data_IF_624583028265
#
_entry.id   IF_624583028265
#
_cell.length_a   1.000
_cell.length_b   1.000
_cell.length_c   1.000
_cell.angle_alpha   90.00
_cell.angle_beta   90.00
_cell.angle_gamma   90.00
#
_symmetry.space_group_name_H-M   'P 1'
#
loop_
_entity.id
_entity.type
_entity.pdbx_description
1 polymer ?
#
# COMPACT_ATOMS: atom_id res chain seq x y z
N UNK A 1 -0.31 8.46 9.86
CA UNK A 1 -0.06 7.12 9.43
C UNK A 1 -1.48 6.61 8.95
N UNK A 2 -0.80 5.77 7.85
CA UNK A 2 -2.35 4.63 7.64
C UNK A 2 -1.36 3.19 8.11
N UNK A 3 -2.02 2.43 8.42
CA UNK A 3 -1.64 1.28 8.06
C UNK A 3 -2.69 0.09 7.45
N UNK A 4 -2.39 -0.44 6.46
CA UNK A 4 -3.45 -1.34 5.63
C UNK A 4 -2.81 -2.73 6.33
N UNK A 5 -4.13 -3.67 6.83
CA UNK A 5 -3.78 -5.00 6.81
C UNK A 5 -4.95 -6.08 6.10
N UNK A 6 -3.93 -7.48 5.92
CA UNK A 6 -5.38 -8.38 5.23
C UNK A 6 -6.96 -8.40 5.76
N UNK A 7 -7.96 -7.98 5.92
CA UNK A 7 -9.40 -8.19 6.13
C UNK A 7 -9.65 -9.51 5.79
N UNK A 8 -10.85 -10.24 6.57
CA UNK A 8 -11.36 -11.38 6.88
C UNK A 8 -12.46 -11.13 6.13
N UNK A 9 -11.86 -11.39 4.88
CA UNK A 9 -13.28 -11.44 3.60
C UNK A 9 -13.64 -12.62 3.40
N UNK A 10 -13.40 -14.19 4.57
CA UNK A 10 -14.01 -15.20 4.03
C UNK A 10 -12.65 -16.09 3.53
N UNK A 11 -11.67 -15.05 3.17
CA UNK A 11 -10.04 -16.06 2.86
C UNK A 11 -9.32 -16.67 4.19
N UNK A 12 -8.41 -16.99 4.02
CA UNK A 12 -7.42 -17.61 5.15
C UNK A 12 -6.44 -16.54 5.19
N UNK A 13 -5.63 -16.55 4.05
CA UNK A 13 -4.24 -15.79 3.66
C UNK A 13 -4.28 -14.79 2.34
N UNK A 14 -3.89 -14.31 1.57
CA UNK A 14 -3.29 -13.13 1.07
C UNK A 14 -1.53 -13.05 0.32
N UNK A 15 -1.81 -13.43 -1.03
CA UNK A 15 -0.17 -13.57 -1.22
C UNK A 15 -0.34 -12.49 -2.47
N UNK A 16 1.12 -11.40 -2.10
CA UNK A 16 1.03 -10.72 -2.81
C UNK A 16 2.47 -10.64 -3.78
N UNK A 17 2.32 -10.29 -5.04
CA UNK A 17 3.37 -10.15 -5.58
C UNK A 17 3.75 -8.89 -6.63
N UNK A 18 4.81 -8.50 -6.63
CA UNK A 18 4.49 -6.98 -7.73
C UNK A 18 6.20 -7.44 -8.01
N UNK A 19 6.47 -6.88 -9.39
CA UNK A 19 7.87 -5.96 -9.88
C UNK A 19 8.58 -5.09 -9.30
N UNK A 20 9.15 -5.63 -8.37
CA UNK A 20 10.24 -4.86 -7.12
C UNK A 20 10.75 -3.59 -7.81
N UNK A 21 11.42 -3.29 -9.11
CA UNK A 21 12.07 -2.20 -9.86
C UNK A 21 11.12 -1.03 -10.09
N UNK A 22 9.89 -1.87 -10.69
CA UNK A 22 8.85 -0.87 -10.73
C UNK A 22 8.51 0.11 -10.14
N UNK A 23 7.72 -1.28 -9.11
CA UNK A 23 7.11 -0.76 -8.15
C UNK A 23 7.83 -0.01 -6.71
N UNK A 24 9.13 0.24 -6.70
CA UNK A 24 10.24 0.86 -6.19
C UNK A 24 9.91 2.53 -6.56
N UNK A 25 10.02 1.93 -8.02
CA UNK A 25 10.30 3.75 -8.77
C UNK A 25 8.64 4.51 -8.99
N UNK A 26 7.80 3.86 -8.91
CA UNK A 26 6.37 4.13 -8.87
C UNK A 26 5.66 4.54 -7.46
N UNK A 27 6.72 4.07 -6.52
CA UNK A 27 6.42 4.51 -5.58
C UNK A 27 7.17 5.57 -5.13
N UNK A 28 8.47 6.44 -5.71
CA UNK A 28 9.38 7.06 -5.24
C UNK A 28 9.11 8.39 -5.96
N UNK A 29 7.92 8.09 -7.45
CA UNK A 29 7.06 9.00 -8.50
C UNK A 29 6.04 9.55 -7.11
N UNK A 30 5.43 8.90 -6.92
CA UNK A 30 4.33 9.18 -5.96
C UNK A 30 4.79 10.10 -4.64
N UNK A 31 5.36 9.35 -3.97
CA UNK A 31 6.55 10.46 -2.68
C UNK A 31 6.69 11.49 -3.09
N UNK A 32 7.44 11.98 -4.42
CA UNK A 32 7.89 13.37 -4.73
C UNK A 32 6.55 14.07 -4.94
N UNK A 33 5.42 13.24 -6.12
CA UNK A 33 4.35 14.08 -6.67
C UNK A 33 3.68 14.70 -5.11
N UNK A 34 3.78 13.68 -3.98
CA UNK A 34 2.57 13.95 -2.77
C UNK A 34 3.48 15.03 -2.27
N UNK A 35 4.84 15.07 -2.02
CA UNK A 35 5.62 16.39 -0.98
C UNK A 35 5.40 17.35 -2.11
N UNK A 36 5.40 17.15 -3.36
CA UNK A 36 5.52 18.94 -3.59
C UNK A 36 4.12 19.30 -3.96
N UNK A 37 2.95 18.43 -4.09
CA UNK A 37 1.53 19.30 -3.92
C UNK A 37 0.86 19.73 -2.46
N UNK A 38 1.68 18.42 -1.77
CA UNK A 38 1.21 18.87 -0.05
C UNK A 38 1.99 18.95 0.78
N UNK A 39 3.37 19.65 0.69
CA UNK A 39 4.15 20.12 1.06
C UNK A 39 4.71 19.35 2.24
N UNK A 40 4.93 18.13 1.87
CA UNK A 40 5.17 17.26 3.26
C UNK A 40 6.89 17.44 3.42
N UNK A 41 6.70 16.82 4.69
CA UNK A 41 8.54 16.92 5.63
C UNK A 41 9.23 15.76 5.09
N UNK A 42 8.15 14.62 5.39
CA UNK A 42 9.23 13.55 5.34
C UNK A 42 7.71 12.52 4.76
N UNK A 43 8.10 11.59 4.50
CA UNK A 43 7.51 10.37 3.67
C UNK A 43 8.21 9.00 3.73
N UNK A 44 7.46 7.93 4.55
CA UNK A 44 8.22 6.57 4.32
C UNK A 44 6.73 5.41 3.65
N UNK A 45 6.90 4.81 3.17
CA UNK A 45 6.12 4.03 1.96
C UNK A 45 6.89 2.64 2.37
N UNK A 46 6.04 1.55 3.23
CA UNK A 46 6.37 0.28 3.47
C UNK A 46 5.25 -1.20 2.87
N UNK A 47 5.60 -1.68 1.68
CA UNK A 47 4.89 -2.58 1.09
C UNK A 47 5.44 -3.26 1.36
N UNK A 48 4.24 -4.62 2.01
CA UNK A 48 5.05 -6.62 2.09
C UNK A 48 4.40 -7.19 0.64
N UNK A 49 5.42 -8.03 0.22
CA UNK A 49 5.50 -8.71 -0.63
C UNK A 49 5.16 -10.50 0.04
N UNK A 50 4.56 -11.44 -0.51
CA UNK A 50 4.68 -12.75 0.04
C UNK A 50 3.22 -13.17 0.76
N UNK A 51 3.53 -14.31 1.04
CA UNK A 51 1.90 -14.65 2.00
C UNK A 51 1.73 -13.90 3.34
N UNK A 52 0.83 -13.26 2.89
CA UNK A 52 0.19 -12.83 4.68
C UNK A 52 -0.80 -13.39 5.02
N UNK A 53 -1.33 -13.32 6.46
CA UNK A 53 -1.97 -13.98 7.20
C UNK A 53 -3.47 -12.99 7.62
N UNK A 54 -4.69 -13.17 7.37
CA UNK A 54 -5.31 -12.24 8.15
C UNK A 54 -5.01 -11.73 9.71
N UNK A 55 -4.72 -10.05 8.99
CA UNK A 55 -4.93 -9.07 10.06
C UNK A 55 -3.32 -8.77 10.20
N UNK A 56 -2.53 -9.78 9.11
CA UNK A 56 -0.98 -9.10 8.89
C UNK A 56 -0.95 -7.77 8.61
N UNK A 57 -0.07 -7.05 8.54
CA UNK A 57 0.20 -5.73 8.18
C UNK A 57 0.66 -5.78 6.74
N UNK A 58 -0.09 -5.11 5.44
CA UNK A 58 -0.09 -5.21 4.16
C UNK A 58 1.07 -3.70 3.87
N UNK A 59 0.87 -2.65 4.40
CA UNK A 59 0.86 -1.85 3.72
C UNK A 59 1.07 -0.56 4.90
N UNK A 60 2.45 0.17 5.21
CA UNK A 60 2.18 1.52 6.24
C UNK A 60 2.47 2.66 5.35
N UNK A 61 1.99 3.79 5.61
CA UNK A 61 2.45 5.00 5.34
C UNK A 61 2.37 6.17 5.94
N UNK A 62 3.76 6.57 6.09
CA UNK A 62 3.98 7.40 7.58
C UNK A 62 4.22 8.61 6.78
N UNK A 63 4.02 9.75 7.12
CA UNK A 63 3.97 11.39 6.50
C UNK A 63 3.71 12.08 7.62
N UNK A 64 4.59 13.22 6.92
CA UNK A 64 5.14 14.31 8.43
C UNK A 64 4.71 15.90 7.57
N UNK A 65 3.96 16.74 8.41
CA UNK A 65 3.70 17.80 7.60
C UNK A 65 4.02 18.94 8.77
N UNK A 66 4.22 20.01 8.34
CA UNK A 66 3.57 21.20 9.33
C UNK A 66 2.46 21.18 9.96
N UNK A 67 1.27 21.49 9.22
CA UNK A 67 0.05 21.63 9.53
C UNK A 67 -1.15 19.73 9.08
N UNK A 68 -1.97 19.55 10.11
CA UNK A 68 -2.80 18.21 9.98
C UNK A 68 -3.49 17.98 8.23
N UNK A 69 -4.19 19.38 7.94
CA UNK A 69 -4.83 19.09 6.83
C UNK A 69 -3.86 18.51 5.57
N UNK A 70 -2.56 19.32 5.61
CA UNK A 70 -1.63 18.61 4.38
C UNK A 70 -1.69 17.49 4.60
N UNK A 71 -1.12 16.86 5.86
CA UNK A 71 -0.14 14.86 6.66
C UNK A 71 -1.53 13.92 5.95
N UNK A 72 -2.94 14.51 6.23
CA UNK A 72 -4.06 13.61 6.04
C UNK A 72 -4.20 13.60 4.66
N UNK A 73 -4.37 15.00 3.60
CA UNK A 73 -4.50 14.57 2.53
C UNK A 73 -3.23 14.04 1.76
N UNK A 74 -2.24 14.33 2.02
CA UNK A 74 -0.90 14.11 1.57
C UNK A 74 -0.85 12.32 1.80
N UNK A 75 -1.26 11.51 2.92
CA UNK A 75 -1.41 10.10 3.08
C UNK A 75 -2.48 10.02 1.93
N UNK A 76 -3.56 10.39 2.19
CA UNK A 76 -4.32 9.74 1.21
C UNK A 76 -4.52 9.62 -0.27
N UNK A 77 -3.58 10.82 -0.68
CA UNK A 77 -3.00 10.69 -2.02
C UNK A 77 -2.24 9.84 -2.03
N UNK A 78 -1.23 9.59 -1.45
CA UNK A 78 -0.37 8.45 -1.62
C UNK A 78 -1.23 6.92 -1.93
N UNK A 79 -1.87 6.60 -0.66
CA UNK A 79 -2.76 5.87 -1.05
C UNK A 79 -3.79 5.09 -1.96
N UNK A 80 -4.30 5.96 -2.63
CA UNK A 80 -4.91 6.26 -3.35
C UNK A 80 -4.18 6.27 -4.87
N UNK A 81 -3.15 6.45 -5.32
CA UNK A 81 -1.91 6.48 -6.52
C UNK A 81 -1.45 5.24 -5.92
N UNK A 82 -1.59 4.49 -5.13
CA UNK A 82 -0.66 3.06 -5.03
C UNK A 82 -1.46 2.53 -5.31
N UNK A 83 -2.84 2.16 -5.08
CA UNK A 83 -4.15 1.14 -5.49
C UNK A 83 -4.14 1.79 -7.33
N UNK A 84 -3.66 2.71 -8.02
CA UNK A 84 -4.26 3.03 -8.77
C UNK A 84 -2.96 2.55 -9.98
N UNK A 85 -1.82 3.04 -9.52
CA UNK A 85 -0.49 3.24 -11.03
C UNK A 85 0.00 2.04 -10.17
N UNK A 86 0.43 1.24 -8.90
CA UNK A 86 1.72 0.27 -8.55
C UNK A 86 1.08 -0.66 -8.88
N UNK A 87 1.86 -1.64 -9.52
CA UNK A 87 1.72 -2.91 -10.24
C UNK A 87 1.71 -3.57 -9.36
N UNK A 88 0.92 -4.11 -8.34
CA UNK A 88 0.95 -5.19 -7.42
C UNK A 88 -0.38 -5.90 -7.38
N UNK A 89 0.37 -7.55 -7.05
CA UNK A 89 -1.36 -8.04 -7.88
C UNK A 89 -1.54 -9.07 -6.17
N UNK A 90 -2.57 -9.42 -5.96
CA UNK A 90 -3.38 -10.58 -5.08
C UNK A 90 -3.41 -11.67 -5.44
N UNK A 91 -3.28 -12.57 -4.47
CA UNK A 91 -4.04 -13.72 -4.80
C UNK A 91 -4.84 -14.27 -3.38
N UNK A 92 -5.81 -14.47 -2.86
CA UNK A 92 -6.51 -14.72 -2.77
C UNK A 92 -6.71 -16.77 -2.08
N UNK A 93 -6.14 -16.64 -0.75
CA UNK A 93 -6.07 -18.27 -0.73
C UNK A 93 -7.49 -18.00 0.50
N UNK A 94 -8.12 -19.39 0.12
CA UNK A 94 -9.39 -19.45 0.33
C UNK A 94 -9.13 -20.80 1.41
N UNK A 95 -9.94 -21.22 2.43
CA UNK A 95 -10.04 -21.99 3.12
C UNK A 95 -9.65 -23.38 2.69
N UNK A 96 -10.22 -23.81 1.57
CA UNK A 96 -10.84 -25.11 0.67
C UNK A 96 -9.63 -25.18 -0.18
N UNK A 97 -8.23 -24.24 0.07
CA UNK A 97 -7.24 -23.95 -0.84
C UNK A 97 -7.24 -23.47 -2.29
N UNK A 98 -8.66 -22.72 -2.75
CA UNK A 98 -9.01 -22.16 -3.40
C UNK A 98 -7.84 -21.06 -4.00
N UNK A 99 -7.70 -20.48 -4.97
CA UNK A 99 -7.11 -19.43 -5.65
C UNK A 99 -7.15 -18.56 -6.11
N UNK A 100 -7.30 -17.43 -5.72
CA UNK A 100 -8.35 -16.13 -7.10
C UNK A 100 -7.34 -15.27 -6.94
N UNK A 101 -6.61 -14.54 -8.36
CA UNK A 101 -5.55 -13.61 -8.51
C UNK A 101 -6.42 -12.64 -8.92
N UNK A 102 -6.41 -10.89 -8.32
CA UNK A 102 -7.00 -9.97 -8.83
C UNK A 102 -5.60 -8.65 -8.31
N UNK A 103 -6.12 -7.57 -8.79
CA UNK A 103 -5.59 -6.73 -8.89
C UNK A 103 -5.97 -5.53 -8.19
#
# INVERSE_FOLDING_TARGET
IFVGTVRDDGIEAMEFESFDEVAIKDLETIAEQATEQFSLNSIDIIHRNGLLKVEDTILVIVVGAVHRPEAFEGCRFILEEIKRYVPIWKKDIHTRGEEHWHH
#
